data_IF_733346490034
#
_entry.id   IF_733346490034
#
_cell.length_a   1.000
_cell.length_b   1.000
_cell.length_c   1.000
_cell.angle_alpha   90.00
_cell.angle_beta   90.00
_cell.angle_gamma   90.00
#
_symmetry.space_group_name_H-M   'P 1'
#
loop_
_entity.id
_entity.type
_entity.pdbx_description
1 polymer ?
#
# COMPACT_ATOMS: atom_id res chain seq x y z
N UNK A 1 3.21 -19.26 0.97
CA UNK A 1 1.46 -19.08 2.06
C UNK A 1 1.80 -18.48 3.17
N UNK A 2 2.07 -19.48 4.00
CA UNK A 2 2.35 -19.39 5.59
C UNK A 2 3.02 -18.34 6.00
N UNK A 3 4.10 -17.59 5.27
CA UNK A 3 4.87 -16.55 5.63
C UNK A 3 3.80 -15.14 5.18
N UNK A 4 3.10 -15.11 4.29
CA UNK A 4 2.81 -14.30 4.23
C UNK A 4 1.23 -14.05 5.02
N UNK A 5 0.53 -15.17 5.57
CA UNK A 5 -0.71 -15.44 6.44
C UNK A 5 -0.16 -14.85 7.52
N UNK A 6 1.52 -14.86 8.42
CA UNK A 6 2.00 -14.73 9.41
C UNK A 6 1.95 -13.40 9.48
N UNK A 7 2.54 -12.71 8.48
CA UNK A 7 2.48 -11.41 7.94
C UNK A 7 1.15 -10.50 8.53
N UNK A 8 0.23 -10.64 7.38
CA UNK A 8 -1.00 -9.86 7.72
C UNK A 8 -1.48 -10.47 8.87
N UNK A 9 -1.23 -11.18 9.80
CA UNK A 9 -1.81 -11.41 11.29
C UNK A 9 -0.96 -10.64 12.03
N UNK A 10 0.26 -10.59 11.88
CA UNK A 10 1.23 -9.28 12.75
C UNK A 10 0.56 -8.04 12.37
N UNK A 11 0.23 -8.04 11.51
CA UNK A 11 0.02 -6.21 10.94
C UNK A 11 -1.31 -6.29 11.43
N UNK A 12 -2.37 -7.35 11.41
CA UNK A 12 -3.99 -7.37 11.90
C UNK A 12 -3.57 -6.71 13.81
N UNK A 13 -2.32 -7.45 14.37
CA UNK A 13 -2.69 -7.26 15.79
C UNK A 13 -1.74 -5.81 16.13
N UNK A 14 -1.13 -5.51 15.38
CA UNK A 14 -0.12 -4.36 15.72
C UNK A 14 -1.10 -3.09 16.15
N UNK A 15 -0.49 -2.51 17.42
CA UNK A 15 -1.03 -1.06 17.28
C UNK A 15 0.33 -0.23 17.07
N UNK A 16 0.18 0.92 16.32
CA UNK A 16 1.50 1.62 15.75
C UNK A 16 1.16 3.08 15.87
N UNK A 17 1.27 3.32 17.20
CA UNK A 17 1.18 4.91 17.91
C UNK A 17 -0.21 5.20 17.74
N UNK A 18 -1.02 6.11 17.35
CA UNK A 18 -2.31 6.72 17.62
C UNK A 18 -2.86 6.42 15.57
N UNK A 19 -2.31 5.09 15.12
CA UNK A 19 -2.74 5.13 13.72
C UNK A 19 -3.81 3.78 14.06
N UNK A 20 -5.01 4.57 12.89
CA UNK A 20 -5.98 3.37 13.00
C UNK A 20 -6.18 1.91 12.11
N UNK A 21 -5.74 1.00 12.80
CA UNK A 21 -5.45 0.08 11.99
C UNK A 21 -7.03 -0.88 11.38
N UNK A 22 -7.02 -0.39 10.30
CA UNK A 22 -8.05 -1.15 9.01
C UNK A 22 -8.47 -2.42 9.24
N UNK A 23 -6.73 -3.43 9.80
CA UNK A 23 -7.26 -4.86 9.64
C UNK A 23 -7.68 -5.45 10.79
N UNK A 24 -8.18 -4.65 11.52
CA UNK A 24 -8.16 -4.81 13.02
C UNK A 24 -9.67 -4.36 13.58
N UNK A 25 -9.96 -2.02 13.60
CA UNK A 25 -10.95 -2.40 13.42
C UNK A 25 -11.52 -1.28 12.67
N UNK A 26 -13.04 -1.25 12.97
CA UNK A 26 -14.17 -0.79 11.55
C UNK A 26 -14.78 0.31 12.28
N UNK A 27 -15.34 1.41 11.58
CA UNK A 27 -15.76 2.25 11.98
C UNK A 27 -17.16 2.99 10.81
N UNK A 28 -17.88 3.76 10.89
CA UNK A 28 -19.06 4.24 10.30
C UNK A 28 -19.01 3.71 8.96
N UNK A 29 -18.02 3.97 8.59
CA UNK A 29 -17.96 4.11 6.91
C UNK A 29 -18.28 2.38 6.51
N UNK A 30 -17.74 1.36 7.18
CA UNK A 30 -17.47 0.24 7.16
C UNK A 30 -19.03 -0.65 6.36
N UNK A 31 -18.65 -1.57 5.92
CA UNK A 31 -19.82 -2.35 5.11
C UNK A 31 -20.48 -3.27 6.26
N UNK A 32 -19.41 -3.36 7.32
CA UNK A 32 -20.14 -4.48 8.77
C UNK A 32 -19.07 -4.17 9.33
N UNK A 33 -18.63 -5.24 10.28
CA UNK A 33 -18.14 -5.87 11.40
C UNK A 33 -17.21 -6.58 10.57
N UNK A 34 -17.13 -7.38 9.68
CA UNK A 34 -16.40 -8.24 8.49
C UNK A 34 -15.87 -7.46 7.85
N UNK A 35 -15.34 -6.32 8.12
CA UNK A 35 -14.17 -5.00 6.85
C UNK A 35 -13.61 -5.32 6.99
N UNK A 36 -12.90 -5.44 8.52
CA UNK A 36 -11.43 -5.72 9.00
C UNK A 36 -11.00 -7.08 8.18
N UNK A 37 -11.39 -8.37 8.00
CA UNK A 37 -11.65 -9.13 7.86
C UNK A 37 -11.21 -9.03 6.31
N UNK A 38 -12.62 -8.26 5.57
CA UNK A 38 -12.15 -8.13 4.27
C UNK A 38 -10.92 -7.76 3.62
N UNK A 39 -10.67 -6.89 4.14
CA UNK A 39 -8.97 -5.90 3.98
C UNK A 39 -8.37 -6.89 3.87
N UNK A 40 -8.15 -7.89 5.62
CA UNK A 40 -7.07 -8.79 5.65
C UNK A 40 -7.19 -9.86 3.99
N UNK A 41 -8.49 -10.43 3.72
CA UNK A 41 -8.66 -11.22 2.69
C UNK A 41 -7.91 -10.05 1.38
N UNK A 42 -8.60 -9.30 1.26
CA UNK A 42 -7.82 -8.59 -0.15
C UNK A 42 -6.23 -8.35 -0.26
N UNK A 43 -5.29 -7.96 1.18
CA UNK A 43 -4.28 -7.70 0.96
C UNK A 43 -3.34 -9.63 1.01
N UNK A 44 -4.06 -10.60 1.62
CA UNK A 44 -4.02 -12.27 1.10
C UNK A 44 -4.17 -12.26 -0.18
N UNK A 45 -5.09 -11.81 -0.80
CA UNK A 45 -5.61 -12.29 -2.46
C UNK A 45 -4.14 -11.04 -2.80
N UNK A 46 -3.76 -10.19 -2.80
CA UNK A 46 -3.04 -9.10 -3.67
C UNK A 46 -1.43 -9.50 -3.52
N UNK A 47 -1.17 -10.34 -2.35
CA UNK A 47 0.03 -10.76 -2.10
C UNK A 47 0.61 -11.99 -2.67
N UNK A 48 -0.65 -12.47 -2.91
CA UNK A 48 -0.51 -14.03 -3.15
C UNK A 48 -0.44 -14.17 -4.34
N UNK A 49 -0.85 -12.82 -5.48
CA UNK A 49 -0.78 -13.29 -6.76
C UNK A 49 0.72 -12.56 -7.26
N UNK A 50 1.43 -12.22 -6.24
CA UNK A 50 2.28 -11.40 -6.41
C UNK A 50 3.98 -12.07 -5.82
N UNK A 51 3.66 -13.22 -5.47
CA UNK A 51 4.89 -14.02 -4.63
C UNK A 51 6.12 -13.68 -5.19
N UNK A 52 6.26 -13.96 -6.36
CA UNK A 52 7.50 -13.53 -7.53
C UNK A 52 7.37 -12.69 -8.31
N UNK A 53 6.75 -11.36 -7.45
CA UNK A 53 7.13 -9.96 -8.19
C UNK A 53 8.75 -9.83 -8.05
N UNK A 54 9.46 -9.11 -9.11
CA UNK A 54 10.82 -8.71 -9.23
C UNK A 54 10.91 -7.08 -8.46
N UNK A 55 9.60 -6.67 -8.12
CA UNK A 55 9.55 -5.56 -7.74
C UNK A 55 9.09 -4.94 -6.71
N UNK A 56 9.56 -4.46 -5.61
CA UNK A 56 8.98 -3.57 -4.55
C UNK A 56 8.92 -2.10 -4.56
N UNK A 57 7.96 -1.31 -3.93
CA UNK A 57 8.19 0.36 -3.72
C UNK A 57 7.00 0.48 -2.80
N UNK A 58 7.63 0.77 -1.81
CA UNK A 58 7.48 1.22 -0.43
C UNK A 58 7.18 2.59 -0.74
N UNK A 59 5.14 3.35 0.03
CA UNK A 59 5.07 4.20 0.21
C UNK A 59 5.22 4.73 1.42
N UNK A 60 4.99 6.18 2.06
CA UNK A 60 4.73 6.24 3.48
C UNK A 60 3.61 5.82 4.63
N UNK A 61 2.28 6.07 4.05
CA UNK A 61 0.99 5.42 4.72
C UNK A 61 -0.28 5.36 3.82
N UNK A 62 -1.15 4.25 4.31
CA UNK A 62 -2.34 4.55 4.06
C UNK A 62 -3.33 5.89 3.69
N UNK A 63 -4.10 6.34 2.43
CA UNK A 63 -4.73 7.02 2.51
C UNK A 63 -6.32 6.87 3.01
N UNK A 64 -7.02 7.84 3.82
CA UNK A 64 -8.57 7.10 4.23
C UNK A 64 -9.01 7.41 2.77
N UNK A 65 -9.27 7.27 1.24
CA UNK A 65 -9.81 6.88 0.47
C UNK A 65 -9.20 5.71 -0.19
N UNK A 66 -8.20 5.08 -0.02
CA UNK A 66 -7.13 4.32 -0.43
C UNK A 66 -7.10 2.95 0.58
N UNK A 67 -5.76 3.04 0.87
CA UNK A 67 -5.74 1.70 1.75
C UNK A 67 -6.35 1.59 3.40
N UNK A 68 -7.12 2.33 3.53
CA UNK A 68 -7.80 2.39 4.80
C UNK A 68 -8.98 1.71 4.45
N UNK A 69 -9.79 1.32 3.14
CA UNK A 69 -10.66 0.79 2.96
C UNK A 69 -10.49 -0.61 2.15
N UNK A 70 -9.06 -0.37 0.81
CA UNK A 70 -8.71 -1.49 -0.17
C UNK A 70 -8.15 -2.53 0.65
N UNK A 71 -7.29 -1.87 2.06
CA UNK A 71 -6.30 -3.19 2.56
C UNK A 71 -5.10 -2.84 1.84
N UNK A 72 -5.06 -2.20 0.84
CA UNK A 72 -4.11 -2.23 0.00
C UNK A 72 -3.25 -0.70 -0.49
N UNK A 73 -1.67 -0.77 -0.16
CA UNK A 73 -1.27 0.48 -0.55
C UNK A 73 -1.65 0.68 -2.13
N UNK A 74 -1.62 2.35 -2.26
CA UNK A 74 -1.50 2.92 -3.06
C UNK A 74 -2.61 2.25 -4.36
N UNK A 75 -3.91 2.11 -3.42
CA UNK A 75 -4.89 1.00 -4.27
C UNK A 75 -6.09 1.62 -3.84
N UNK A 76 -7.66 1.48 -4.07
CA UNK A 76 -8.64 2.12 -4.34
C UNK A 76 -9.41 1.22 -4.30
N UNK A 77 -10.65 0.99 -3.77
CA UNK A 77 -11.38 0.07 -3.77
C UNK A 77 -12.45 0.18 -5.81
N UNK A 78 -12.68 1.54 -5.65
CA UNK A 78 -13.19 1.82 -6.78
C UNK A 78 -12.02 0.97 -7.82
N UNK A 79 -11.06 1.10 -8.09
CA UNK A 79 -10.16 0.05 -9.13
C UNK A 79 -10.78 -1.76 -9.41
N UNK A 80 -10.94 -2.28 -8.08
CA UNK A 80 -11.24 -3.86 -7.90
C UNK A 80 -11.67 -4.30 -9.49
N UNK A 81 -12.95 -4.07 -9.47
CA UNK A 81 -13.75 -4.89 -10.42
C UNK A 81 -12.66 -4.51 -11.95
N UNK A 82 -11.88 -3.48 -12.05
CA UNK A 82 -11.36 -3.24 -13.22
C UNK A 82 -9.78 -4.12 -13.55
N UNK A 83 -9.35 -3.90 -11.75
CA UNK A 83 -7.69 -4.33 -11.94
C UNK A 83 -7.51 -5.61 -11.33
N UNK A 84 -8.83 -5.88 -10.11
CA UNK A 84 -8.51 -7.26 -9.79
C UNK A 84 -9.67 -7.55 -9.31
N UNK A 85 -9.94 -8.00 -10.10
CA UNK A 85 -11.47 -8.97 -10.02
C UNK A 85 -11.42 -10.17 -9.05
N UNK A 86 -12.41 -10.31 -7.93
CA UNK A 86 -12.38 -11.05 -6.59
C UNK A 86 -12.04 -10.12 -5.41
N UNK A 87 -11.55 -9.26 -5.40
CA UNK A 87 -11.28 -8.00 -4.65
C UNK A 87 -12.97 -8.01 -4.10
N UNK A 88 -13.24 -7.35 -2.72
CA UNK A 88 -14.11 -7.42 -2.01
C UNK A 88 -14.36 -5.74 -1.60
N UNK A 89 -15.40 -5.01 -1.62
CA UNK A 89 -15.53 -3.74 -1.09
C UNK A 89 -15.90 -4.09 0.52
N UNK A 90 -14.59 -3.36 1.81
CA UNK A 90 -15.10 -2.72 2.80
C UNK A 90 -15.61 -1.84 3.16
N UNK A 91 -16.21 -0.74 2.24
CA UNK A 91 -16.84 -0.02 2.78
C UNK A 91 -18.45 0.10 2.42
N UNK A 92 -18.96 1.00 2.89
CA UNK A 92 -20.58 1.32 2.35
C UNK A 92 -20.75 2.24 0.97
N UNK A 93 -19.40 2.70 0.50
CA UNK A 93 -19.61 3.99 -0.48
C UNK A 93 -19.80 2.97 -2.16
N UNK A 94 -20.83 3.36 -2.34
CA UNK A 94 -21.53 2.88 -3.65
C UNK A 94 -20.37 3.49 -4.81
N UNK A 95 -19.96 1.95 -5.44
CA UNK A 95 -18.67 1.88 -6.29
C UNK A 95 -17.44 2.09 -5.79
N UNK A 96 -17.48 1.90 -4.34
CA UNK A 96 -16.15 2.01 -3.64
C UNK A 96 -15.69 3.75 -3.65
N UNK A 97 -14.32 3.58 -2.98
CA UNK A 97 -13.72 4.88 -2.63
C UNK A 97 -13.25 4.86 -3.57
N UNK A 98 -11.93 6.43 -4.46
CA UNK A 98 -11.55 6.53 -4.86
C UNK A 98 -10.76 7.55 -4.51
N UNK A 99 -9.04 7.31 -4.58
CA UNK A 99 -7.77 8.09 -4.26
C UNK A 99 -7.28 8.44 -5.31
N UNK A 100 -6.77 9.79 -5.44
CA UNK A 100 -6.08 10.68 -6.78
C UNK A 100 -4.82 9.63 -6.72
N UNK A 101 -4.01 9.35 -6.03
CA UNK A 101 -2.58 8.82 -5.73
C UNK A 101 -2.70 7.54 -5.95
N UNK A 102 -3.67 6.59 -5.79
CA UNK A 102 -3.87 5.36 -6.37
C UNK A 102 -4.13 5.08 -7.72
N UNK A 103 -5.01 5.70 -8.28
CA UNK A 103 -5.33 5.97 -9.53
C UNK A 103 -4.35 6.50 -10.35
N UNK A 104 -3.24 7.23 -9.90
CA UNK A 104 -1.72 7.71 -10.60
C UNK A 104 -0.86 6.68 -10.55
N UNK A 105 -0.75 6.07 -9.65
CA UNK A 105 0.28 4.66 -9.49
C UNK A 105 -0.19 3.81 -10.51
N UNK A 106 -1.70 2.99 -10.35
CA UNK A 106 -1.57 1.97 -10.56
C UNK A 106 -2.44 2.15 -12.92
N UNK A 107 -2.20 3.43 -12.99
CA UNK A 107 -1.96 3.40 -14.07
C UNK A 107 -0.68 3.80 -14.57
N UNK A 108 0.37 4.00 -13.55
CA UNK A 108 1.78 3.93 -14.39
C UNK A 108 2.17 2.59 -14.40
N UNK A 109 2.03 1.69 -13.42
CA UNK A 109 2.09 0.26 -13.20
C UNK A 109 1.38 -0.61 -13.67
N UNK A 110 0.17 -0.58 -15.02
CA UNK A 110 -0.32 -1.12 -15.56
C UNK A 110 0.59 -2.24 -16.36
N UNK A 111 1.30 -2.16 -17.12
CA UNK A 111 1.56 -3.14 -18.03
C UNK A 111 2.80 -4.49 -17.23
N UNK A 112 3.15 -3.72 -15.85
CA UNK A 112 3.76 -4.73 -15.23
C UNK A 112 3.05 -4.83 -13.48
N UNK A 113 1.86 -4.91 -13.33
CA UNK A 113 0.84 -5.08 -12.59
C UNK A 113 1.28 -6.07 -11.87
N UNK A 114 1.52 -7.26 -11.79
CA UNK A 114 1.57 -8.22 -11.27
C UNK A 114 3.43 -8.79 -10.90
N UNK A 115 3.94 -7.84 -11.61
CA UNK A 115 5.45 -7.69 -11.16
C UNK A 115 5.92 -7.00 -10.50
N UNK A 116 4.99 -6.50 -9.73
CA UNK A 116 5.20 -4.93 -8.68
C UNK A 116 4.48 -5.26 -7.45
N UNK A 117 5.06 -5.10 -6.12
CA UNK A 117 4.09 -5.12 -5.58
C UNK A 117 4.08 -3.25 -4.59
N UNK A 118 3.28 -3.09 -4.13
CA UNK A 118 2.98 -1.76 -3.62
C UNK A 118 2.83 -2.08 -1.97
N UNK A 119 3.66 -1.69 -1.05
CA UNK A 119 3.41 -1.55 0.45
C UNK A 119 3.79 -0.46 1.46
N UNK A 120 3.11 0.40 2.36
CA UNK A 120 2.88 1.42 3.06
C UNK A 120 3.97 0.79 4.19
N UNK A 121 5.10 1.63 4.27
CA UNK A 121 6.17 1.93 5.71
C UNK A 121 5.72 1.19 6.77
N UNK A 122 4.01 2.63 6.78
CA UNK A 122 3.08 2.41 8.41
C UNK A 122 2.07 1.79 7.57
N UNK A 123 1.55 0.18 7.55
CA UNK A 123 0.82 -0.29 7.20
C UNK A 123 -0.48 0.22 8.03
N UNK A 124 -0.79 0.48 8.56
CA UNK A 124 -2.35 1.19 9.19
C UNK A 124 -1.98 3.04 9.30
N UNK A 125 -3.42 2.96 9.38
CA UNK A 125 -3.84 4.43 8.86
C UNK A 125 -3.75 5.60 9.88
N UNK A 126 -2.63 6.47 9.17
CA UNK A 126 -2.42 7.71 9.80
C UNK A 126 -3.61 8.80 9.80
N UNK A 127 -4.20 8.73 10.64
CA UNK A 127 -5.33 10.29 10.90
C UNK A 127 -5.34 10.92 11.67
N UNK A 128 -6.29 11.95 12.27
CA UNK A 128 -6.14 12.96 13.00
C UNK A 128 -7.07 12.47 14.15
N UNK A 129 -7.10 12.99 15.43
CA UNK A 129 -7.98 12.23 16.63
C UNK A 129 -9.13 12.81 16.60
N UNK A 130 -10.60 11.75 16.26
CA UNK A 130 -11.66 12.15 16.12
C UNK A 130 -12.32 12.44 14.78
N UNK A 131 -11.20 12.54 13.67
CA UNK A 131 -11.72 12.73 12.36
C UNK A 131 -11.01 11.47 11.56
N UNK A 132 -11.79 10.42 10.86
CA UNK A 132 -11.65 9.45 10.12
C UNK A 132 -11.61 10.21 9.12
N UNK A 133 -11.43 11.29 8.02
CA UNK A 133 -12.05 11.13 6.51
C UNK A 133 -10.30 12.34 6.18
N UNK A 134 -9.23 12.27 7.27
CA UNK A 134 -8.34 12.83 7.36
C UNK A 134 -6.87 11.83 7.08
N UNK A 135 -6.33 12.41 6.29
CA UNK A 135 -4.86 12.06 6.51
C UNK A 135 -3.64 12.63 7.14
N UNK A 136 -3.01 12.22 8.10
CA UNK A 136 -1.88 13.20 8.63
C UNK A 136 0.16 12.11 8.16
N UNK A 137 0.74 12.82 8.09
CA UNK A 137 2.09 12.24 8.03
C UNK A 137 1.63 11.44 9.57
N UNK A 138 2.69 9.88 9.29
CA UNK A 138 3.28 9.64 10.36
C UNK A 138 4.57 10.07 11.22
N UNK A 139 5.04 9.86 12.54
CA UNK A 139 5.53 10.34 13.33
C UNK A 139 6.71 9.59 12.79
N UNK A 140 7.66 10.46 13.70
CA UNK A 140 8.97 8.99 13.27
C UNK A 140 8.94 7.87 14.12
N UNK A 141 8.27 7.80 15.09
CA UNK A 141 8.13 6.66 16.26
C UNK A 141 7.01 5.73 15.78
N UNK A 142 6.02 5.79 14.80
CA UNK A 142 5.60 5.26 14.03
C UNK A 142 5.69 4.66 12.86
N UNK A 143 6.79 5.54 12.10
CA UNK A 143 7.39 4.66 10.85
C UNK A 143 8.86 3.77 11.64
N UNK A 144 9.32 4.07 12.73
CA UNK A 144 9.88 2.62 13.01
C UNK A 144 9.31 1.47 13.91
N UNK A 145 7.68 1.51 14.36
CA UNK A 145 6.94 0.53 14.39
C UNK A 145 6.46 -0.31 13.41
N UNK A 146 6.14 0.93 12.26
CA UNK A 146 5.77 0.07 10.61
C UNK A 146 7.17 -0.90 10.16
N UNK A 147 8.61 -0.21 10.38
CA UNK A 147 9.67 -0.76 10.07
C UNK A 147 9.57 -2.08 9.38
N UNK A 148 9.38 -2.95 10.78
CA UNK A 148 9.61 -5.11 11.15
C UNK A 148 8.37 -5.74 9.70
N UNK A 149 7.55 -5.05 9.33
CA UNK A 149 6.69 -4.72 8.65
C UNK A 149 7.05 -5.04 7.26
N UNK A 150 7.98 -4.00 6.91
CA UNK A 150 8.27 -3.90 5.60
C UNK A 150 9.51 -4.94 5.23
N UNK A 151 10.08 -4.75 6.11
CA UNK A 151 11.49 -5.82 6.52
C UNK A 151 10.71 -7.50 5.95
N UNK A 152 10.18 -7.68 7.04
CA UNK A 152 9.23 -8.87 6.51
C UNK A 152 9.07 -9.35 5.27
N UNK A 153 8.02 -8.30 4.81
CA UNK A 153 7.59 -8.35 3.38
C UNK A 153 9.10 -8.57 2.46
N UNK A 154 9.74 -8.02 2.40
CA UNK A 154 11.00 -7.81 1.93
C UNK A 154 11.40 -9.40 1.81
N UNK A 155 11.80 -10.00 2.97
CA UNK A 155 12.35 -11.14 3.64
C UNK A 155 11.54 -12.11 3.17
N UNK A 156 10.03 -11.97 2.82
CA UNK A 156 9.35 -12.84 2.25
C UNK A 156 9.27 -13.14 0.96
N UNK A 157 9.26 -12.04 0.28
CA UNK A 157 9.05 -11.73 -1.45
C UNK A 157 10.32 -11.72 -2.17
N UNK A 158 11.73 -11.77 -1.05
CA UNK A 158 13.04 -11.17 -1.71
C UNK A 158 12.74 -10.83 -3.04
N UNK A 159 12.45 -9.27 -3.44
CA UNK A 159 12.33 -8.73 -4.81
C UNK A 159 13.87 -8.59 -5.37
N UNK A 160 14.32 -8.61 -6.67
CA UNK A 160 15.37 -7.77 -7.35
C UNK A 160 15.55 -6.61 -7.13
N UNK A 161 14.76 -5.47 -6.70
CA UNK A 161 14.26 -4.17 -7.09
C UNK A 161 13.67 -3.82 -6.20
N UNK A 162 13.92 -2.83 -5.38
CA UNK A 162 13.53 -1.95 -4.12
C UNK A 162 13.53 -0.71 -4.73
N UNK A 163 12.12 0.02 -4.68
CA UNK A 163 12.29 1.39 -4.76
C UNK A 163 11.60 2.48 -3.69
N UNK A 164 11.27 3.58 -3.46
CA UNK A 164 10.27 4.22 -2.49
C UNK A 164 9.84 5.32 -3.65
N UNK A 165 8.40 5.60 -3.00
CA UNK A 165 7.37 6.56 -3.45
C UNK A 165 7.35 7.58 -2.24
N UNK A 166 8.09 8.60 -2.81
CA UNK A 166 7.72 9.84 -1.92
C UNK A 166 9.34 10.06 -1.05
N UNK A 167 9.62 11.13 -0.10
CA UNK A 167 11.07 11.65 0.62
C UNK A 167 10.70 10.59 1.76
N UNK A 168 9.47 10.63 2.16
CA UNK A 168 9.54 9.97 3.71
C UNK A 168 9.68 8.54 3.94
N UNK A 169 9.44 7.93 2.86
CA UNK A 169 9.55 5.82 2.79
C UNK A 169 10.95 6.17 2.38
N UNK A 170 12.03 7.16 1.03
CA UNK A 170 13.11 6.76 1.11
C UNK A 170 14.05 6.86 2.12
N UNK A 171 13.82 8.19 3.06
CA UNK A 171 14.81 8.73 4.22
C UNK A 171 14.91 7.07 5.25
N UNK A 172 14.02 6.19 5.29
CA UNK A 172 13.43 5.15 6.46
C UNK A 172 14.28 4.04 5.80
N UNK A 173 14.18 3.90 4.40
CA UNK A 173 14.47 2.63 3.60
C UNK A 173 16.20 3.40 3.28
N UNK A 174 16.76 4.19 3.28
CA UNK A 174 17.94 4.43 3.47
C UNK A 174 18.68 5.04 2.08
N UNK A 175 20.51 5.04 1.86
CA UNK A 175 20.79 5.87 0.86
C UNK A 175 20.84 4.98 0.12
N UNK A 176 21.01 4.98 -1.43
CA UNK A 176 21.08 3.99 -2.45
C UNK A 176 19.74 3.45 -2.81
N UNK A 177 18.54 3.68 -1.96
CA UNK A 177 17.18 3.51 -3.10
C UNK A 177 16.64 4.46 -4.08
N UNK A 178 16.24 3.95 -5.33
CA UNK A 178 15.82 5.05 -6.38
C UNK A 178 14.40 5.71 -5.77
N UNK A 179 14.17 6.84 -5.87
CA UNK A 179 13.00 7.38 -5.48
C UNK A 179 12.14 8.37 -6.29
N UNK A 180 10.55 7.75 -6.27
CA UNK A 180 9.83 8.29 -7.19
C UNK A 180 9.03 9.53 -6.32
N UNK A 181 8.59 10.56 -7.06
CA UNK A 181 8.21 11.73 -6.40
C UNK A 181 6.61 11.01 -6.10
N UNK A 182 6.04 11.36 -4.93
CA UNK A 182 4.61 10.82 -4.93
C UNK A 182 3.42 11.68 -5.10
N UNK A 183 2.94 11.04 -5.55
CA UNK A 183 1.46 11.66 -6.64
C UNK A 183 1.21 12.89 -6.31
N UNK A 184 0.80 12.97 -4.88
CA UNK A 184 0.11 13.87 -4.18
C UNK A 184 0.88 15.44 -4.64
N UNK A 185 0.20 16.56 -4.12
CA UNK A 185 0.85 18.05 -4.33
C UNK A 185 0.97 18.09 -5.89
N UNK A 186 0.22 17.71 -6.91
CA UNK A 186 1.35 18.18 -8.09
C UNK A 186 2.04 16.83 -8.99
N UNK A 187 2.07 15.92 -7.83
CA UNK A 187 3.02 15.22 -8.40
C UNK A 187 2.86 14.38 -9.37
N UNK A 188 1.07 14.26 -9.78
CA UNK A 188 1.37 13.41 -10.80
C UNK A 188 1.91 13.08 -11.92
N UNK A 189 2.39 13.49 -12.79
CA UNK A 189 2.90 13.54 -13.68
C UNK A 189 3.88 12.84 -13.47
N UNK A 190 5.07 13.65 -12.83
CA UNK A 190 6.45 13.31 -12.39
C UNK A 190 6.38 11.62 -11.97
N UNK A 191 5.06 11.84 -10.96
CA UNK A 191 5.27 10.32 -10.87
C UNK A 191 5.37 9.24 -11.78
N UNK A 192 4.11 9.14 -12.77
CA UNK A 192 3.66 8.15 -13.95
C UNK A 192 5.35 8.55 -14.63
N UNK A 193 6.12 9.21 -15.06
CA UNK A 193 7.20 9.09 -15.91
C UNK A 193 7.75 8.50 -14.95
N UNK A 194 8.73 8.74 -13.70
CA UNK A 194 9.27 8.06 -13.00
C UNK A 194 9.04 6.57 -12.98
N UNK A 195 8.04 6.33 -12.44
CA UNK A 195 7.77 4.75 -12.34
C UNK A 195 7.71 4.13 -13.60
N UNK A 196 7.39 4.45 -14.47
CA UNK A 196 7.67 4.22 -16.07
C UNK A 196 9.05 4.23 -16.36
N UNK A 197 10.03 5.00 -16.03
CA UNK A 197 10.87 4.83 -16.66
C UNK A 197 11.96 4.26 -16.02
N UNK A 198 12.03 4.03 -14.58
CA UNK A 198 12.21 2.36 -13.49
C UNK A 198 11.82 1.01 -14.25
N UNK A 199 10.29 1.32 -14.19
CA UNK A 199 9.92 -0.29 -14.57
C UNK A 199 10.38 -0.91 -15.45
N UNK A 200 10.50 0.03 -16.49
CA UNK A 200 11.03 -0.16 -17.95
C UNK A 200 12.52 -0.30 -18.08
N UNK A 201 13.54 0.33 -16.83
CA UNK A 201 14.82 -0.07 -17.15
C UNK A 201 14.79 -1.86 -16.30
N UNK A 202 14.33 -1.73 -15.09
CA UNK A 202 14.66 -3.01 -14.19
C UNK A 202 13.95 -3.94 -14.60
N UNK A 203 12.96 -4.05 -15.88
CA UNK A 203 12.30 -4.94 -15.98
C UNK A 203 13.11 -5.70 -17.46
N UNK A 204 13.70 -4.86 -18.45
CA UNK A 204 14.39 -5.32 -19.36
C UNK A 204 16.36 -6.01 -18.77
N UNK A 205 16.69 -5.25 -17.69
CA UNK A 205 17.99 -5.44 -16.87
C UNK A 205 17.72 -7.06 -16.72
N UNK A 206 16.84 -7.73 -16.56
CA UNK A 206 16.11 -9.27 -16.19
C UNK A 206 16.22 -9.85 -17.42
N UNK A 207 16.16 -9.91 -18.92
CA UNK A 207 16.73 -10.46 -19.91
C UNK A 207 17.68 -10.98 -20.26
#
# INVERSE_FOLDING_TARGET
MARIDALIDAVSQVAIGSTFNQFRCSDGDDCGADAPSIRRDNLRAYLNARLHAPVVFIAEAGGWRGARYSGLSLYSERQFDSLEPGLRYSSHQPGGWSEPSATVTQRAIAPWRFDVVLWNLVPTHPRRDGDPHTNRTPTRAEMREGEPFTRELIDVLQPRHLGAIGLVAARALGPGVPVVRHPSHGGATITREQLRALLTEWMHSAA
#
